data_IF_232258637145
#
_entry.id   IF_232258637145
#
_cell.length_a   1.000
_cell.length_b   1.000
_cell.length_c   1.000
_cell.angle_alpha   90.00
_cell.angle_beta   90.00
_cell.angle_gamma   90.00
#
_symmetry.space_group_name_H-M   'P 1'
#
loop_
_entity.id
_entity.type
_entity.pdbx_description
1 polymer ?
#
# COMPACT_ATOMS: atom_id res chain seq x y z
N UNK A 1 -9.08 -12.40 -20.54
CA UNK A 1 -7.88 -12.70 -21.19
C UNK A 1 -7.52 -12.25 -22.77
N UNK A 2 -7.52 -10.90 -23.03
CA UNK A 2 -7.15 -10.70 -23.91
C UNK A 2 -5.23 -11.05 -24.61
N UNK A 3 -5.10 -11.69 -25.54
CA UNK A 3 -3.76 -12.24 -25.72
C UNK A 3 -3.43 -11.20 -26.21
N UNK A 4 -2.37 -10.14 -25.63
CA UNK A 4 -2.29 -8.96 -26.25
C UNK A 4 -1.15 -9.61 -28.01
N UNK A 5 -1.53 -8.96 -28.46
CA UNK A 5 -0.75 -9.15 -29.86
C UNK A 5 0.58 -9.31 -29.48
N UNK A 6 0.52 -10.61 -30.64
CA UNK A 6 2.54 -11.02 -29.94
C UNK A 6 3.02 -9.89 -30.77
N UNK A 7 3.09 -9.03 -31.70
CA UNK A 7 4.15 -7.73 -31.94
C UNK A 7 4.19 -7.17 -30.55
N UNK A 8 3.38 -6.87 -29.89
CA UNK A 8 3.31 -5.84 -28.56
C UNK A 8 4.26 -6.55 -27.10
N UNK A 9 3.65 -8.02 -27.64
CA UNK A 9 4.51 -8.82 -26.36
C UNK A 9 6.30 -8.91 -26.74
N UNK A 10 6.50 -9.13 -27.89
CA UNK A 10 7.94 -9.07 -28.26
C UNK A 10 8.55 -7.64 -28.26
N UNK A 11 7.95 -6.48 -28.20
CA UNK A 11 8.25 -5.26 -28.05
C UNK A 11 8.72 -4.80 -26.40
N UNK A 12 7.59 -5.39 -25.89
CA UNK A 12 7.24 -5.24 -24.04
C UNK A 12 8.73 -5.91 -23.66
N UNK A 13 9.27 -7.19 -24.23
CA UNK A 13 10.62 -8.10 -23.97
C UNK A 13 12.02 -7.23 -24.08
N UNK A 14 11.71 -6.70 -25.52
CA UNK A 14 12.77 -6.09 -25.87
C UNK A 14 13.23 -4.48 -24.89
N UNK A 15 11.92 -3.76 -24.33
CA UNK A 15 12.05 -2.84 -23.66
C UNK A 15 12.42 -3.43 -22.22
N UNK A 16 12.18 -4.41 -21.60
CA UNK A 16 12.92 -5.49 -20.75
C UNK A 16 13.95 -5.30 -20.54
N UNK A 17 14.55 -6.21 -21.98
CA UNK A 17 15.93 -6.11 -21.94
C UNK A 17 16.95 -4.74 -21.94
N UNK A 18 16.48 -3.67 -22.58
CA UNK A 18 16.84 -2.52 -22.64
C UNK A 18 16.63 -1.59 -21.32
N UNK A 19 15.91 -2.21 -20.53
CA UNK A 19 15.69 -1.54 -18.87
C UNK A 19 16.43 -2.10 -17.91
N UNK A 20 16.87 -3.55 -18.41
CA UNK A 20 17.60 -4.43 -17.36
C UNK A 20 19.24 -3.76 -17.63
N UNK A 21 19.84 -3.66 -18.56
CA UNK A 21 21.02 -2.96 -19.67
C UNK A 21 21.24 -1.64 -19.10
N UNK A 22 20.35 -0.75 -19.28
CA UNK A 22 20.53 0.66 -18.89
C UNK A 22 21.02 0.95 -17.34
N UNK A 23 21.99 1.63 -17.87
CA UNK A 23 23.08 2.59 -16.47
C UNK A 23 22.26 3.11 -15.75
N UNK A 24 22.58 3.90 -14.87
CA UNK A 24 21.95 5.05 -14.18
C UNK A 24 21.60 6.19 -15.06
N UNK A 25 20.38 7.00 -14.89
CA UNK A 25 20.05 8.33 -15.94
C UNK A 25 19.36 7.32 -16.72
N UNK A 26 19.83 6.50 -17.57
CA UNK A 26 19.38 5.80 -18.98
C UNK A 26 17.88 5.46 -18.85
N UNK A 27 17.46 5.12 -18.12
CA UNK A 27 16.20 4.28 -17.70
C UNK A 27 15.24 5.41 -18.52
N UNK A 28 15.21 6.56 -18.08
CA UNK A 28 13.91 7.44 -18.01
C UNK A 28 13.80 7.66 -19.58
N UNK A 29 14.58 7.50 -20.33
CA UNK A 29 14.39 7.85 -21.61
C UNK A 29 13.78 6.51 -22.33
N UNK A 30 14.19 5.48 -22.09
CA UNK A 30 13.81 4.23 -22.65
C UNK A 30 12.37 3.77 -22.23
N UNK A 31 11.85 4.40 -21.32
CA UNK A 31 10.42 4.57 -20.81
C UNK A 31 9.61 5.55 -21.56
N UNK A 32 10.35 6.74 -21.95
CA UNK A 32 9.09 7.64 -22.39
C UNK A 32 9.17 7.28 -23.79
N UNK A 33 10.21 7.21 -24.46
CA UNK A 33 10.12 6.52 -26.04
C UNK A 33 9.04 5.27 -25.96
N UNK A 34 9.03 4.09 -25.07
CA UNK A 34 8.12 2.97 -24.89
C UNK A 34 6.59 3.64 -24.95
N UNK A 35 6.41 4.36 -24.04
CA UNK A 35 5.23 4.79 -23.30
C UNK A 35 4.42 5.30 -24.81
N UNK A 36 5.44 6.23 -25.42
CA UNK A 36 4.98 7.29 -26.92
C UNK A 36 4.88 6.24 -27.69
N UNK A 37 5.31 5.14 -28.13
CA UNK A 37 5.48 4.30 -29.13
C UNK A 37 3.80 3.30 -29.06
N UNK A 38 4.01 3.03 -27.61
CA UNK A 38 2.21 2.31 -27.61
C UNK A 38 1.07 3.37 -27.14
N UNK A 39 1.65 4.26 -27.05
CA UNK A 39 0.47 5.42 -26.52
C UNK A 39 -0.35 4.87 -25.04
N UNK A 40 0.64 4.81 -24.09
CA UNK A 40 0.34 3.95 -23.02
C UNK A 40 0.67 5.27 -21.88
N UNK A 41 0.51 5.25 -20.73
CA UNK A 41 0.80 6.23 -19.52
C UNK A 41 1.96 4.99 -19.21
N UNK A 42 3.03 5.88 -18.14
CA UNK A 42 4.18 5.18 -17.20
C UNK A 42 3.61 4.05 -16.78
N UNK A 43 2.59 4.22 -15.87
CA UNK A 43 1.82 2.87 -14.89
C UNK A 43 1.36 2.00 -15.87
N UNK A 44 0.89 2.71 -16.67
CA UNK A 44 0.26 0.90 -17.79
C UNK A 44 1.51 0.36 -18.15
N UNK A 45 2.28 1.22 -18.66
CA UNK A 45 3.48 0.33 -19.42
C UNK A 45 4.26 0.11 -18.22
N UNK A 46 4.46 -0.14 -16.92
CA UNK A 46 4.74 -0.77 -15.86
C UNK A 46 4.09 -1.96 -15.54
N UNK A 47 2.49 -1.99 -15.87
CA UNK A 47 1.53 -3.63 -15.53
C UNK A 47 2.21 -4.16 -16.72
N UNK A 48 1.81 -4.00 -17.77
CA UNK A 48 1.80 -4.23 -19.69
C UNK A 48 3.94 -5.14 -19.32
N UNK A 49 4.85 -4.34 -18.66
CA UNK A 49 5.92 -5.03 -18.73
C UNK A 49 5.79 -6.49 -17.69
N UNK A 50 5.61 -6.18 -16.71
CA UNK A 50 5.27 -7.25 -15.26
C UNK A 50 4.88 -8.41 -15.77
N UNK A 51 3.60 -8.29 -17.08
CA UNK A 51 3.19 -9.09 -18.06
C UNK A 51 4.16 -10.00 -18.96
N UNK A 52 5.40 -9.70 -18.94
CA UNK A 52 6.76 -10.09 -20.01
C UNK A 52 7.80 -10.75 -18.51
N UNK A 53 7.54 -10.40 -17.28
CA UNK A 53 8.32 -11.18 -16.10
C UNK A 53 9.24 -9.58 -16.09
N UNK A 54 9.07 -8.38 -16.42
CA UNK A 54 9.91 -7.76 -16.19
C UNK A 54 9.60 -6.98 -14.14
N UNK A 55 10.95 -6.76 -13.57
CA UNK A 55 10.54 -6.47 -12.15
C UNK A 55 11.42 -5.26 -12.20
N UNK A 56 11.43 -4.16 -11.13
CA UNK A 56 12.60 -3.06 -11.20
C UNK A 56 13.61 -3.48 -10.08
N UNK A 57 14.51 -3.26 -9.94
CA UNK A 57 15.46 -3.76 -9.29
C UNK A 57 15.62 -2.52 -8.22
N UNK A 58 14.58 -1.63 -7.76
CA UNK A 58 14.91 -0.48 -6.87
C UNK A 58 14.25 -1.19 -5.58
N UNK A 59 15.12 -1.46 -4.79
CA UNK A 59 15.07 -2.20 -3.29
C UNK A 59 13.89 -1.30 -2.66
N UNK A 60 12.93 -1.87 -2.25
CA UNK A 60 12.07 -1.36 -1.32
C UNK A 60 13.04 -1.09 0.16
N UNK A 61 12.17 0.26 0.57
CA UNK A 61 12.90 1.04 1.59
C UNK A 61 12.91 -0.09 2.97
N UNK A 62 13.83 0.14 3.53
CA UNK A 62 14.15 -0.77 4.38
C UNK A 62 13.05 -0.50 6.17
N UNK A 63 11.76 0.54 6.15
CA UNK A 63 11.11 0.90 7.11
C UNK A 63 9.70 0.92 6.26
N UNK A 64 9.67 0.38 4.98
CA UNK A 64 8.20 0.11 4.53
C UNK A 64 7.38 -0.59 5.15
N UNK A 65 6.10 -0.02 5.66
CA UNK A 65 5.06 -0.93 6.11
C UNK A 65 5.49 -0.89 7.72
N UNK A 66 6.70 -0.35 8.30
CA UNK A 66 6.73 -0.35 9.83
C UNK A 66 5.93 0.86 10.43
N UNK A 67 5.62 0.35 12.00
CA UNK A 67 5.14 1.41 12.86
C UNK A 67 5.44 0.87 13.51
N UNK A 68 5.28 2.31 14.42
CA UNK A 68 5.62 2.65 16.24
C UNK A 68 4.47 2.24 16.63
N UNK A 69 2.99 2.09 16.31
CA UNK A 69 1.86 1.52 17.00
C UNK A 69 2.04 -0.15 17.31
N UNK A 70 2.19 -0.20 18.64
CA UNK A 70 2.07 -2.17 18.88
C UNK A 70 0.92 -2.12 18.47
N UNK A 71 0.95 -3.44 18.16
CA UNK A 71 -0.40 -4.54 18.11
C UNK A 71 -1.52 -4.28 19.16
N UNK A 72 -0.81 -4.54 19.91
CA UNK A 72 -1.66 -4.60 21.44
C UNK A 72 -2.08 -3.52 21.59
N UNK A 73 -1.82 -2.45 21.32
CA UNK A 73 -2.32 -0.89 21.25
C UNK A 73 -3.94 -1.11 20.10
N UNK A 74 -3.39 -1.58 19.11
CA UNK A 74 -4.29 -0.87 17.97
C UNK A 74 -5.40 -2.19 18.44
N UNK A 75 -4.88 -3.57 18.74
CA UNK A 75 -6.28 -4.22 19.28
C UNK A 75 -7.29 -3.86 20.93
N UNK A 76 -6.71 -3.20 21.37
CA UNK A 76 -7.03 -2.66 22.62
C UNK A 76 -7.87 -1.38 22.18
N UNK A 77 -7.93 -0.55 21.52
CA UNK A 77 -8.44 0.69 20.75
C UNK A 77 -9.46 0.16 19.99
N UNK A 78 -9.12 -1.15 19.32
CA UNK A 78 -10.46 -1.95 18.39
C UNK A 78 -11.56 -1.95 19.28
N UNK A 79 -10.99 -3.40 20.15
CA UNK A 79 -11.70 -3.61 21.33
C UNK A 79 -12.45 -2.48 21.95
N UNK A 80 -12.03 -1.57 22.58
CA UNK A 80 -12.83 -0.41 23.16
C UNK A 80 -14.08 -0.03 22.51
N UNK A 81 -13.66 0.73 20.91
CA UNK A 81 -14.81 0.93 19.93
C UNK A 81 -15.81 -0.12 19.58
N UNK A 82 -15.41 -0.84 19.68
CA UNK A 82 -16.42 -2.61 19.77
C UNK A 82 -17.74 -2.50 20.18
N UNK A 83 -16.66 -2.67 21.80
CA UNK A 83 -17.48 -3.14 22.99
C UNK A 83 -18.69 -1.24 22.72
N UNK A 84 -17.86 -0.50 22.31
CA UNK A 84 -18.83 1.23 22.54
C UNK A 84 -19.58 1.29 21.43
N UNK A 85 -19.66 0.15 20.52
CA UNK A 85 -20.71 0.08 19.22
C UNK A 85 -22.13 -0.22 19.88
N UNK A 86 -23.11 0.51 19.80
CA UNK A 86 -24.11 -0.65 20.30
C UNK A 86 -24.82 -1.48 18.84
N UNK A 87 -26.20 -1.95 19.01
CA UNK A 87 -26.59 -3.24 18.43
C UNK A 87 -27.26 -2.50 17.18
N UNK A 88 -27.18 -1.52 16.73
CA UNK A 88 -28.08 -0.80 15.76
C UNK A 88 -26.92 -0.11 15.08
N UNK A 89 -25.30 -0.37 15.18
CA UNK A 89 -24.50 0.08 14.80
C UNK A 89 -24.12 1.49 15.37
N UNK A 90 -24.76 2.28 16.30
CA UNK A 90 -24.01 3.21 16.44
C UNK A 90 -22.48 3.39 17.32
N UNK A 91 -21.60 3.75 17.03
CA UNK A 91 -20.43 3.60 17.86
C UNK A 91 -20.90 4.73 19.19
N UNK A 92 -20.39 4.94 20.34
CA UNK A 92 -20.54 6.46 21.04
C UNK A 92 -18.79 6.30 21.59
N UNK A 93 -18.64 5.65 21.39
CA UNK A 93 -16.66 6.14 21.52
C UNK A 93 -15.92 5.79 20.11
N UNK A 94 -15.61 7.44 19.62
CA UNK A 94 -14.44 7.18 18.23
C UNK A 94 -13.05 6.87 19.23
N UNK A 95 -12.42 6.33 17.86
CA UNK A 95 -10.99 6.36 17.93
C UNK A 95 -9.85 7.01 18.54
N UNK A 96 -10.28 8.39 17.87
CA UNK A 96 -9.81 9.43 18.48
C UNK A 96 -9.53 9.56 20.08
N UNK A 97 -10.68 9.84 20.92
CA UNK A 97 -10.88 9.71 22.25
C UNK A 97 -10.27 8.12 22.70
N UNK A 98 -10.83 7.16 22.64
CA UNK A 98 -9.91 6.14 23.07
C UNK A 98 -8.56 5.96 22.76
N UNK A 99 -7.74 6.73 21.56
CA UNK A 99 -6.42 6.80 21.76
C UNK A 99 -5.85 7.65 22.60
N UNK A 100 -6.69 8.76 23.10
CA UNK A 100 -6.46 10.03 23.77
C UNK A 100 -6.32 9.06 25.17
N UNK A 101 -7.19 8.44 25.76
CA UNK A 101 -7.63 8.27 26.64
C UNK A 101 -6.17 7.27 27.18
N UNK A 102 -5.49 6.18 25.94
CA UNK A 102 -4.70 5.50 26.36
C UNK A 102 -2.97 6.43 25.96
N UNK A 103 -2.97 7.42 25.82
CA UNK A 103 -2.05 8.20 25.69
C UNK A 103 -2.00 8.65 26.92
N UNK A 104 -3.01 9.63 27.74
CA UNK A 104 -3.11 10.03 28.68
C UNK A 104 -2.36 8.49 29.95
N UNK A 105 -3.11 7.53 29.96
CA UNK A 105 -2.34 5.98 30.54
C UNK A 105 -0.90 5.64 30.47
N UNK A 106 -0.59 6.23 29.43
CA UNK A 106 1.13 6.41 28.68
C UNK A 106 1.24 4.69 28.10
N UNK A 107 -0.28 4.24 27.63
CA UNK A 107 -0.50 2.87 27.29
C UNK A 107 0.27 2.98 25.20
N UNK A 108 -0.15 3.99 24.98
CA UNK A 108 -0.13 4.30 23.56
C UNK A 108 0.58 5.40 22.96
N UNK A 109 1.38 5.08 22.00
CA UNK A 109 2.08 6.59 21.49
C UNK A 109 1.75 7.35 21.42
N UNK A 110 1.98 8.78 20.97
CA UNK A 110 1.33 10.11 20.38
C UNK A 110 1.34 9.90 19.02
N UNK A 111 0.37 9.48 18.39
CA UNK A 111 -0.27 9.50 16.47
C UNK A 111 -1.38 9.77 16.40
N UNK A 112 -1.39 10.47 15.23
CA UNK A 112 -2.59 10.22 14.77
C UNK A 112 -3.56 9.32 14.80
N UNK A 113 -4.85 9.38 15.06
CA UNK A 113 -5.88 8.50 14.82
C UNK A 113 -6.16 7.55 13.68
N UNK A 114 -5.89 8.36 12.62
CA UNK A 114 -6.09 7.88 11.40
C UNK A 114 -4.47 6.69 10.88
N UNK A 115 -3.20 7.04 11.86
CA UNK A 115 -2.22 5.61 11.65
C UNK A 115 -2.64 4.98 12.39
N UNK A 116 -3.43 4.78 13.93
CA UNK A 116 -4.17 4.01 14.35
C UNK A 116 -5.23 3.23 13.92
N UNK A 117 -5.82 3.44 13.53
CA UNK A 117 -6.58 3.24 12.51
C UNK A 117 -6.57 2.22 11.21
N UNK A 118 -5.33 2.46 10.08
CA UNK A 118 -4.54 2.18 9.30
C UNK A 118 -3.76 0.68 9.96
N UNK A 119 -3.05 0.74 10.96
CA UNK A 119 -2.08 0.00 12.05
C UNK A 119 -3.56 -1.28 12.28
N UNK A 120 -5.06 -1.17 13.20
CA UNK A 120 -6.34 -1.94 13.29
C UNK A 120 -6.16 -2.69 11.97
N UNK A 121 -6.44 -1.95 10.66
CA UNK A 121 -6.40 -2.49 9.49
C UNK A 121 -5.53 -3.91 9.26
N UNK A 122 -4.45 -3.20 9.82
CA UNK A 122 -3.50 -4.67 8.80
C UNK A 122 -3.10 -5.38 9.76
N UNK A 123 -3.74 -5.41 10.71
CA UNK A 123 -3.90 -6.35 12.15
C UNK A 123 -5.71 -7.23 12.37
N UNK A 124 -6.06 -6.97 11.25
CA UNK A 124 -8.11 -7.52 11.16
C UNK A 124 -8.61 -6.67 12.85
N UNK A 125 -8.10 -5.75 13.71
CA UNK A 125 -8.72 -5.55 14.63
C UNK A 125 -9.99 -4.04 14.92
N UNK A 126 -9.66 -3.76 13.31
CA UNK A 126 -10.92 -2.52 12.94
C UNK A 126 -12.46 -2.71 13.34
N UNK A 127 -12.93 -1.89 13.72
CA UNK A 127 -14.73 -2.16 14.09
C UNK A 127 -15.70 -2.39 13.53
N UNK A 128 -14.78 -2.40 11.68
CA UNK A 128 -16.03 -2.78 10.91
C UNK A 128 -15.35 -4.28 10.32
N UNK A 129 -14.44 -4.78 10.96
CA UNK A 129 -13.83 -6.14 11.02
C UNK A 129 -14.35 -7.21 11.86
N UNK A 130 -14.53 -6.51 12.99
CA UNK A 130 -14.56 -6.82 14.60
C UNK A 130 -16.27 -7.37 14.21
N UNK A 131 -17.36 -6.75 13.50
CA UNK A 131 -18.62 -6.90 13.56
C UNK A 131 -18.87 -8.00 12.79
#
# INVERSE_FOLDING_TARGET
MTTPDLAIQDYLREVAAKLQAAGHGQKGEIIATACKYLDVSRPQLYRDLETVGFKSERKQRSDKGKTVVPTEVAEMIGGMVHVATRANGKKTLPITTALDMLVADGKAPKVSAATVARVMKQNMCHPKQLA
#
